data_IF_363172639010
#
_entry.id   IF_363172639010
#
_cell.length_a   1.000
_cell.length_b   1.000
_cell.length_c   1.000
_cell.angle_alpha   90.00
_cell.angle_beta   90.00
_cell.angle_gamma   90.00
#
_symmetry.space_group_name_H-M   'P 1'
#
loop_
_entity.id
_entity.type
_entity.pdbx_description
1 polymer ?
#
# COMPACT_ATOMS: atom_id res chain seq x y z
N UNK A 1 -66.97 3.93 57.30
CA UNK A 1 -66.41 5.64 57.00
C UNK A 1 -64.56 5.49 56.84
N UNK A 2 -63.81 4.55 56.31
CA UNK A 2 -63.43 4.54 54.69
C UNK A 2 -62.95 6.30 54.40
N UNK A 3 -61.32 6.04 54.24
CA UNK A 3 -60.68 6.53 53.10
C UNK A 3 -60.27 8.06 53.21
N UNK A 4 -59.43 8.89 54.38
CA UNK A 4 -58.16 9.38 53.84
C UNK A 4 -56.66 9.25 53.87
N UNK A 5 -56.61 7.37 54.38
CA UNK A 5 -55.16 7.75 55.00
C UNK A 5 -54.12 7.38 53.32
N UNK A 6 -54.95 6.39 52.22
CA UNK A 6 -54.54 6.60 51.08
C UNK A 6 -54.17 7.41 49.86
N UNK A 7 -54.59 8.60 50.52
CA UNK A 7 -54.58 9.74 49.27
C UNK A 7 -53.62 10.24 49.67
N UNK A 8 -52.80 10.77 50.45
CA UNK A 8 -51.81 11.34 51.15
C UNK A 8 -50.28 10.60 50.83
N UNK A 9 -50.20 9.61 50.39
CA UNK A 9 -48.77 8.37 50.43
C UNK A 9 -48.65 8.62 48.44
N UNK A 10 -49.99 8.63 48.11
CA UNK A 10 -50.02 8.80 46.23
C UNK A 10 -49.15 10.17 46.10
N UNK A 11 -49.27 11.02 46.49
CA UNK A 11 -48.55 12.19 46.30
C UNK A 11 -47.06 12.61 46.41
N UNK A 12 -46.39 11.75 47.07
CA UNK A 12 -44.69 11.55 47.57
C UNK A 12 -43.99 11.04 46.35
N UNK A 13 -44.77 10.23 45.53
CA UNK A 13 -44.47 9.42 44.45
C UNK A 13 -44.17 10.21 43.53
N UNK A 14 -44.46 11.22 43.23
CA UNK A 14 -44.57 11.87 41.91
C UNK A 14 -43.48 12.98 41.38
N UNK A 15 -42.47 13.28 42.86
CA UNK A 15 -41.47 14.01 42.73
C UNK A 15 -40.29 13.23 42.35
N UNK A 16 -40.29 11.94 41.81
CA UNK A 16 -39.06 11.14 40.96
C UNK A 16 -38.56 11.62 39.82
N UNK A 17 -38.08 13.01 39.80
CA UNK A 17 -36.72 13.77 38.47
C UNK A 17 -37.04 13.21 37.59
N UNK A 18 -37.86 13.03 36.16
CA UNK A 18 -37.60 11.98 35.10
C UNK A 18 -36.35 13.51 34.61
N UNK A 19 -35.98 13.58 34.87
CA UNK A 19 -34.71 15.12 34.32
C UNK A 19 -33.52 13.86 33.82
N UNK A 20 -33.13 12.56 34.72
CA UNK A 20 -31.71 12.16 34.74
C UNK A 20 -31.86 11.72 33.62
N UNK A 21 -32.76 11.21 32.92
CA UNK A 21 -32.59 9.93 31.71
C UNK A 21 -31.65 10.47 30.69
N UNK A 22 -32.17 12.02 30.48
CA UNK A 22 -31.26 13.25 29.37
C UNK A 22 -30.07 13.08 29.23
N UNK A 23 -29.39 13.52 30.80
CA UNK A 23 -28.27 13.45 30.82
C UNK A 23 -27.53 12.64 30.36
N UNK A 24 -27.62 11.03 31.03
CA UNK A 24 -26.52 9.59 30.49
C UNK A 24 -26.53 9.71 29.12
N UNK A 25 -27.71 10.18 28.41
CA UNK A 25 -27.98 9.76 26.95
C UNK A 25 -27.16 10.68 26.46
N UNK A 26 -27.07 11.69 26.63
CA UNK A 26 -25.61 12.96 25.98
C UNK A 26 -24.36 12.34 25.96
N UNK A 27 -24.30 12.16 27.37
CA UNK A 27 -22.74 11.76 27.59
C UNK A 27 -22.00 10.33 26.80
N UNK A 28 -23.20 9.52 26.51
CA UNK A 28 -23.32 8.41 25.78
C UNK A 28 -22.75 8.49 24.66
N UNK A 29 -23.46 9.28 24.10
CA UNK A 29 -23.56 9.95 22.18
C UNK A 29 -22.07 10.68 22.36
N UNK A 30 -21.30 11.36 22.72
CA UNK A 30 -20.22 11.88 22.83
C UNK A 30 -18.81 11.35 23.05
N UNK A 31 -19.29 10.29 24.30
CA UNK A 31 -18.07 9.19 24.28
C UNK A 31 -18.25 8.23 22.91
N UNK A 32 -19.40 8.13 22.22
CA UNK A 32 -19.45 7.02 21.29
C UNK A 32 -18.37 7.54 20.06
N UNK A 33 -18.83 9.17 20.01
CA UNK A 33 -18.52 9.51 18.85
C UNK A 33 -16.79 10.15 18.80
N UNK A 34 -16.12 10.46 20.32
CA UNK A 34 -14.74 10.54 20.25
C UNK A 34 -14.34 9.35 20.42
N UNK A 35 -14.60 8.38 21.04
CA UNK A 35 -14.01 6.70 20.43
C UNK A 35 -14.12 6.52 18.78
N UNK A 36 -15.24 6.66 18.35
CA UNK A 36 -15.10 6.46 16.52
C UNK A 36 -14.53 7.29 15.87
N UNK A 37 -14.19 8.37 16.44
CA UNK A 37 -12.95 9.57 15.88
C UNK A 37 -11.64 9.28 16.21
N UNK A 38 -11.16 8.95 17.53
CA UNK A 38 -10.08 7.89 17.76
C UNK A 38 -9.76 6.67 17.10
N UNK A 39 -10.98 5.65 16.88
CA UNK A 39 -10.69 4.77 16.20
C UNK A 39 -9.85 5.32 14.69
N UNK A 40 -10.68 5.92 13.83
CA UNK A 40 -10.59 6.33 12.75
C UNK A 40 -9.12 7.34 12.90
N UNK A 41 -8.84 8.04 13.88
CA UNK A 41 -7.17 8.53 13.78
C UNK A 41 -6.36 7.27 13.82
N UNK A 42 -6.59 6.13 14.93
CA UNK A 42 -5.91 4.96 14.91
C UNK A 42 -5.19 3.76 13.79
N UNK A 43 -6.77 3.82 12.49
CA UNK A 43 -6.75 3.24 11.51
C UNK A 43 -5.70 3.98 10.57
N UNK A 44 -5.81 5.20 10.40
CA UNK A 44 -4.70 6.00 9.35
C UNK A 44 -3.10 5.65 10.20
N UNK A 45 -2.84 5.15 11.56
CA UNK A 45 -1.47 5.62 11.89
C UNK A 45 -0.74 4.47 11.57
N UNK A 46 -1.79 3.27 10.85
CA UNK A 46 -1.03 2.42 10.58
C UNK A 46 -0.33 2.76 9.43
N UNK A 47 1.67 2.37 9.43
CA UNK A 47 2.20 2.59 8.59
C UNK A 47 1.95 2.24 7.22
N UNK A 48 1.51 1.98 5.82
CA UNK A 48 1.58 1.14 5.04
C UNK A 48 2.90 0.99 4.51
N UNK A 49 3.62 -0.82 3.96
CA UNK A 49 4.65 -0.88 3.58
C UNK A 49 4.40 -0.43 2.36
N UNK A 50 5.39 0.49 1.66
CA UNK A 50 5.86 1.05 0.55
C UNK A 50 6.76 0.19 0.14
N UNK A 51 6.33 -0.60 -1.10
CA UNK A 51 7.66 -1.49 -1.90
C UNK A 51 8.13 -0.78 -2.68
N UNK A 52 9.11 -0.19 -2.48
CA UNK A 52 10.04 0.71 -3.66
C UNK A 52 10.48 -0.72 -4.69
N UNK A 53 10.15 -0.29 -5.63
CA UNK A 53 10.64 -0.97 -6.99
C UNK A 53 11.77 -0.89 -7.31
N UNK A 54 13.21 -1.74 -6.47
CA UNK A 54 14.50 -1.79 -6.23
C UNK A 54 14.47 -2.12 -8.12
N UNK A 55 15.30 -1.17 -9.19
CA UNK A 55 15.65 -1.39 -10.64
C UNK A 55 17.14 -1.24 -10.46
N UNK A 56 18.10 -1.58 -11.89
CA UNK A 56 18.78 -0.96 -11.98
C UNK A 56 19.19 -0.72 -13.60
N UNK A 57 19.88 0.01 -14.16
CA UNK A 57 20.27 -0.01 -15.51
C UNK A 57 21.54 -0.72 -15.96
N UNK A 58 21.14 -1.87 -16.73
CA UNK A 58 22.68 -2.70 -17.37
C UNK A 58 22.90 -2.14 -18.94
N UNK A 59 24.23 -2.06 -18.78
CA UNK A 59 24.52 -1.31 -20.40
C UNK A 59 26.23 -1.88 -20.35
N UNK A 60 26.28 -2.72 -21.42
CA UNK A 60 27.93 -3.20 -21.98
C UNK A 60 27.79 -2.49 -23.33
N UNK A 61 29.55 -3.30 -23.80
CA UNK A 61 29.85 -2.94 -25.09
C UNK A 61 30.12 -4.44 -25.74
N UNK A 62 29.19 -4.48 -27.01
CA UNK A 62 29.67 -6.05 -27.72
C UNK A 62 30.60 -5.62 -28.58
N UNK A 63 31.90 -6.87 -27.95
CA UNK A 63 32.95 -6.91 -29.20
C UNK A 63 33.16 -7.82 -29.68
N UNK A 64 34.11 -8.06 -31.09
CA UNK A 64 34.21 -9.56 -31.28
C UNK A 64 36.02 -10.00 -31.06
N UNK A 65 36.80 -11.36 -31.44
CA UNK A 65 37.67 -11.62 -30.82
C UNK A 65 38.68 -10.54 -31.41
N UNK A 66 38.99 -10.14 -31.99
CA UNK A 66 39.79 -8.94 -32.23
C UNK A 66 40.22 -7.92 -31.52
N UNK A 67 38.43 -7.63 -30.83
CA UNK A 67 38.39 -6.63 -30.30
C UNK A 67 37.63 -5.09 -30.51
N UNK A 68 37.39 -5.27 -31.93
CA UNK A 68 36.60 -4.52 -32.47
C UNK A 68 34.74 -4.72 -32.09
N UNK A 69 34.41 -3.24 -32.01
CA UNK A 69 32.84 -3.03 -31.71
C UNK A 69 31.92 -3.71 -32.85
N UNK A 70 30.55 -4.28 -32.02
CA UNK A 70 29.79 -4.76 -32.86
C UNK A 70 28.86 -3.90 -33.39
N UNK A 71 28.80 -3.26 -34.52
CA UNK A 71 27.35 -2.67 -34.41
C UNK A 71 25.87 -3.48 -34.97
N UNK A 72 25.17 -2.53 -34.18
CA UNK A 72 23.61 -3.35 -34.64
C UNK A 72 23.29 -4.75 -34.73
N UNK A 73 24.21 -5.44 -33.46
CA UNK A 73 24.08 -6.81 -32.67
C UNK A 73 23.14 -6.83 -31.93
N UNK A 74 22.15 -7.69 -31.75
CA UNK A 74 20.92 -8.21 -30.86
C UNK A 74 21.49 -8.67 -29.70
N UNK A 75 20.80 -7.43 -28.95
CA UNK A 75 21.81 -8.44 -27.33
C UNK A 75 20.02 -8.57 -26.89
N UNK A 76 19.79 -9.89 -26.19
CA UNK A 76 18.30 -10.49 -25.07
C UNK A 76 18.87 -10.60 -23.98
N UNK A 77 17.99 -9.76 -23.26
CA UNK A 77 18.12 -10.30 -21.45
C UNK A 77 16.86 -11.23 -21.17
N UNK A 78 16.98 -12.42 -20.81
CA UNK A 78 15.94 -13.28 -20.88
C UNK A 78 15.61 -13.33 -18.67
N UNK A 79 15.03 -13.01 -18.36
CA UNK A 79 14.85 -13.85 -16.67
C UNK A 79 14.52 -14.86 -16.48
N UNK A 80 15.37 -15.42 -15.57
CA UNK A 80 15.24 -17.13 -15.70
C UNK A 80 14.04 -17.50 -15.33
N UNK A 81 13.84 -16.98 -14.29
CA UNK A 81 12.59 -17.34 -13.39
C UNK A 81 11.09 -16.82 -13.88
N UNK A 82 11.21 -15.82 -14.79
CA UNK A 82 9.93 -15.55 -15.56
C UNK A 82 10.16 -16.10 -16.89
N UNK A 83 11.51 -16.10 -17.57
CA UNK A 83 10.71 -15.95 -19.00
C UNK A 83 11.32 -15.30 -20.00
N UNK A 84 10.96 -13.95 -19.14
CA UNK A 84 10.68 -12.46 -19.73
C UNK A 84 12.05 -12.52 -20.61
N UNK A 85 11.84 -12.15 -21.49
CA UNK A 85 12.76 -11.64 -23.07
C UNK A 85 12.56 -10.25 -23.16
N UNK A 86 13.57 -9.26 -22.88
CA UNK A 86 13.88 -7.89 -23.65
C UNK A 86 14.89 -8.03 -24.42
N UNK A 87 14.50 -7.25 -25.43
CA UNK A 87 15.91 -6.89 -26.74
C UNK A 87 16.26 -5.38 -26.89
N UNK A 88 17.37 -5.81 -26.92
CA UNK A 88 18.48 -4.14 -27.07
C UNK A 88 19.55 -4.46 -28.49
N UNK A 89 19.45 -3.20 -29.22
CA UNK A 89 20.37 -3.11 -30.36
C UNK A 89 21.79 -2.94 -30.28
N UNK A 90 22.69 -2.73 -30.18
CA UNK A 90 23.99 -2.06 -30.47
C UNK A 90 24.31 -0.80 -31.15
N UNK A 91 24.56 -0.11 -30.40
CA UNK A 91 24.73 1.33 -31.16
C UNK A 91 26.29 1.50 -32.17
N UNK A 92 26.38 2.34 -32.87
CA UNK A 92 27.57 2.37 -33.81
C UNK A 92 28.67 2.53 -32.89
N UNK A 93 29.02 2.36 -31.60
CA UNK A 93 29.89 1.98 -30.71
C UNK A 93 29.82 0.38 -30.23
N UNK A 94 29.06 -0.11 -30.69
CA UNK A 94 28.57 -1.67 -29.94
C UNK A 94 28.07 -1.33 -28.73
N UNK A 95 27.83 -0.04 -27.81
CA UNK A 95 27.41 -0.11 -26.80
C UNK A 95 25.83 -0.26 -26.41
N UNK A 96 24.92 -1.15 -25.82
CA UNK A 96 23.71 -1.99 -25.09
C UNK A 96 23.36 -1.33 -23.90
N UNK A 97 22.09 -1.24 -23.98
CA UNK A 97 21.74 -0.72 -22.83
C UNK A 97 20.03 -1.12 -22.53
N UNK A 98 19.60 -1.84 -21.12
CA UNK A 98 18.54 -1.94 -20.59
C UNK A 98 18.44 -1.23 -19.41
N UNK A 99 17.28 -0.13 -19.45
CA UNK A 99 16.72 0.22 -18.03
C UNK A 99 15.61 -0.32 -17.24
N UNK A 100 16.06 -0.28 -16.07
CA UNK A 100 14.72 -0.84 -14.88
C UNK A 100 14.48 -2.03 -14.91
N UNK A 101 15.69 -2.85 -14.81
CA UNK A 101 15.76 -4.13 -14.73
C UNK A 101 14.95 -4.47 -13.25
N UNK A 102 14.34 -5.45 -12.88
CA UNK A 102 14.55 -5.46 -11.93
C UNK A 102 15.27 -6.89 -11.10
N UNK A 103 15.44 -6.71 -9.88
CA UNK A 103 16.72 -7.96 -8.90
C UNK A 103 16.01 -8.77 -10.11
N UNK A 104 16.93 -10.04 -10.23
CA UNK A 104 16.63 -11.14 -10.44
C UNK A 104 18.23 -12.26 -11.27
N UNK A 105 18.11 -13.41 -11.40
CA UNK A 105 18.83 -13.62 -12.15
C UNK A 105 18.85 -13.60 -13.72
N UNK A 106 19.59 -13.35 -14.42
CA UNK A 106 19.28 -13.30 -15.95
C UNK A 106 20.45 -13.83 -17.47
N UNK A 107 19.95 -14.20 -18.35
CA UNK A 107 20.88 -14.69 -19.29
C UNK A 107 21.02 -13.87 -19.95
N UNK A 108 22.31 -13.50 -20.38
CA UNK A 108 21.70 -12.35 -21.97
C UNK A 108 22.88 -13.42 -22.57
N UNK A 109 22.03 -12.84 -24.14
CA UNK A 109 22.16 -13.68 -25.22
C UNK A 109 22.68 -12.99 -26.60
N UNK A 110 23.64 -12.53 -26.91
CA UNK A 110 24.04 -11.88 -27.84
C UNK A 110 24.36 -12.39 -29.73
N UNK A 111 23.78 -11.55 -30.46
CA UNK A 111 23.41 -12.29 -31.74
C UNK A 111 24.04 -11.52 -32.53
N UNK A 112 24.42 -11.76 -33.62
CA UNK A 112 24.80 -10.62 -34.91
C UNK A 112 24.27 -11.10 -36.16
N UNK A 113 23.63 -10.93 -37.28
CA UNK A 113 23.23 -11.80 -38.43
C UNK A 113 24.20 -10.87 -39.42
N UNK A 114 24.97 -11.36 -39.55
CA UNK A 114 25.90 -10.76 -40.51
C UNK A 114 27.56 -11.88 -40.59
#
# INVERSE_FOLDING_TARGET
MRSHAFRFWALIREGEDSSGWRKYRFHRGIVALVALCVALVLIFMIPHNASAQATATLNGVVRDSSGAVIPQATVILQNTDTGTERQSLTNDSGLYVFVSVPPGEYVLKVTKNG
#
